data_IF_586323207600
#
_entry.id   IF_586323207600
#
_cell.length_a   1.000
_cell.length_b   1.000
_cell.length_c   1.000
_cell.angle_alpha   90.00
_cell.angle_beta   90.00
_cell.angle_gamma   90.00
#
_symmetry.space_group_name_H-M   'P 1'
#
loop_
_entity.id
_entity.type
_entity.pdbx_description
1 polymer ?
#
# COMPACT_ATOMS: atom_id res chain seq x y z
N UNK A 1 -4.47 -82.50 -10.87
CA UNK A 1 -4.72 -81.74 -10.02
C UNK A 1 -4.04 -80.03 -10.64
N UNK A 2 -4.59 -78.75 -10.98
CA UNK A 2 -3.86 -77.71 -11.26
C UNK A 2 -3.64 -76.91 -10.05
N UNK A 3 -2.92 -76.37 -9.29
CA UNK A 3 -2.66 -75.32 -8.21
C UNK A 3 -2.49 -74.25 -8.78
N UNK A 4 -3.78 -73.28 -8.73
CA UNK A 4 -4.10 -71.87 -8.81
C UNK A 4 -3.33 -71.00 -7.44
N UNK A 5 -2.97 -70.51 -8.21
CA UNK A 5 -2.24 -69.43 -7.05
C UNK A 5 -2.73 -68.07 -7.34
N UNK A 6 -3.31 -67.80 -5.88
CA UNK A 6 -4.07 -66.03 -6.26
C UNK A 6 -2.90 -65.01 -5.25
N UNK A 7 -2.24 -64.79 -6.23
CA UNK A 7 -2.01 -63.22 -5.80
C UNK A 7 -2.79 -61.79 -5.25
N UNK A 8 -2.95 -62.38 -3.73
CA UNK A 8 -3.52 -60.75 -3.84
C UNK A 8 -2.73 -59.67 -4.00
N UNK A 9 -2.89 -58.64 -4.87
CA UNK A 9 -2.25 -57.61 -4.89
C UNK A 9 -3.09 -56.27 -4.03
N UNK A 10 -2.34 -56.53 -2.90
CA UNK A 10 -2.32 -55.13 -2.03
C UNK A 10 -2.37 -53.90 -2.45
N UNK A 11 -3.90 -52.96 -2.92
CA UNK A 11 -3.60 -51.73 -3.32
C UNK A 11 -3.51 -50.67 -2.30
N UNK A 12 -2.12 -50.47 -1.93
CA UNK A 12 -1.91 -49.24 -1.05
C UNK A 12 -2.45 -48.34 -1.71
N UNK A 13 -3.52 -47.50 -0.69
CA UNK A 13 -4.44 -45.82 -0.93
C UNK A 13 -3.00 -45.59 -0.35
N UNK A 14 -2.17 -44.75 -0.90
CA UNK A 14 -1.61 -43.54 -0.31
C UNK A 14 -2.15 -42.25 0.03
N UNK A 15 -2.91 -42.47 1.31
CA UNK A 15 -4.28 -41.26 1.97
C UNK A 15 -2.81 -39.76 1.83
N UNK A 16 -2.90 -39.63 0.59
CA UNK A 16 -2.06 -37.93 0.61
C UNK A 16 -3.84 -37.23 1.43
N UNK A 17 -3.57 -37.28 2.07
CA UNK A 17 -4.10 -36.50 3.13
C UNK A 17 -3.57 -35.11 2.77
N UNK A 18 -4.15 -34.31 1.64
CA UNK A 18 -3.83 -32.85 1.17
C UNK A 18 -3.17 -31.97 2.65
N UNK A 19 -2.21 -31.59 3.25
CA UNK A 19 -1.69 -31.12 4.17
C UNK A 19 -2.01 -29.53 2.77
N UNK A 20 -3.04 -28.75 3.50
CA UNK A 20 -3.16 -27.52 3.07
C UNK A 20 -1.65 -26.66 3.84
N UNK A 21 -0.40 -26.36 2.88
CA UNK A 21 0.60 -25.54 3.37
C UNK A 21 -0.17 -24.34 4.09
N UNK A 22 -0.54 -24.20 4.95
CA UNK A 22 -0.02 -22.77 5.99
C UNK A 22 0.76 -22.03 5.24
N UNK A 23 0.06 -21.14 4.62
CA UNK A 23 1.09 -19.63 4.47
C UNK A 23 0.45 -18.81 5.33
N UNK A 24 1.60 -18.60 6.16
CA UNK A 24 1.99 -17.46 7.44
C UNK A 24 2.31 -16.03 6.48
N UNK A 25 2.01 -15.35 6.16
CA UNK A 25 2.11 -14.09 5.37
C UNK A 25 1.81 -12.45 6.80
N UNK A 26 3.04 -12.00 6.85
CA UNK A 26 3.06 -11.56 8.30
C UNK A 26 3.97 -10.16 7.88
N UNK A 27 3.21 -8.87 7.78
CA UNK A 27 3.04 -7.44 7.09
C UNK A 27 3.25 -6.36 8.49
N UNK A 28 4.36 -5.67 8.32
CA UNK A 28 4.46 -4.40 8.86
C UNK A 28 3.76 -3.00 8.32
N UNK A 29 3.28 -2.53 9.23
CA UNK A 29 3.25 -1.22 8.56
C UNK A 29 3.21 -0.29 9.43
N UNK A 30 3.97 1.41 8.39
CA UNK A 30 3.74 2.29 9.37
C UNK A 30 3.42 4.01 8.48
N UNK A 31 3.65 4.72 8.99
CA UNK A 31 3.55 6.32 8.16
C UNK A 31 4.23 7.25 9.22
N UNK A 32 4.54 8.69 8.80
CA UNK A 32 4.98 9.75 9.72
C UNK A 32 5.94 9.75 10.66
N UNK A 33 6.88 9.24 9.12
CA UNK A 33 8.83 9.28 9.82
C UNK A 33 9.26 10.86 9.68
N UNK A 34 8.76 11.14 10.73
CA UNK A 34 9.23 12.72 10.95
C UNK A 34 10.47 12.08 11.98
N UNK A 35 11.66 12.73 11.19
CA UNK A 35 13.04 12.35 12.30
C UNK A 35 12.96 12.69 13.57
N UNK A 36 12.56 14.23 14.17
CA UNK A 36 12.26 14.35 15.48
C UNK A 36 11.50 13.68 15.92
N UNK A 37 10.27 13.02 16.08
CA UNK A 37 9.15 12.47 16.21
C UNK A 37 10.00 10.54 16.62
N UNK A 38 10.47 9.94 15.34
CA UNK A 38 10.49 9.05 15.22
C UNK A 38 11.81 7.85 15.34
N UNK A 39 12.91 8.74 15.05
CA UNK A 39 13.91 8.20 14.95
C UNK A 39 14.81 7.22 16.43
N UNK A 40 14.23 7.33 17.30
CA UNK A 40 13.88 6.69 18.51
C UNK A 40 13.29 5.24 18.28
N UNK A 41 12.54 4.92 17.70
CA UNK A 41 11.55 4.22 16.98
C UNK A 41 12.75 2.98 16.19
N UNK A 42 13.76 3.70 15.11
CA UNK A 42 14.05 3.12 14.35
C UNK A 42 14.83 1.79 14.38
N UNK A 43 15.66 1.68 15.87
CA UNK A 43 15.98 0.52 15.97
C UNK A 43 14.99 -0.65 16.49
N UNK A 44 13.87 -0.54 16.37
CA UNK A 44 12.83 -1.51 17.26
C UNK A 44 12.32 -1.99 15.72
N UNK A 45 11.74 -1.15 14.73
CA UNK A 45 11.54 -1.34 13.47
C UNK A 45 12.48 -2.32 12.97
N UNK A 46 13.94 -1.87 12.82
CA UNK A 46 14.97 -2.65 12.16
C UNK A 46 14.76 -3.77 12.53
N UNK A 47 14.99 -4.14 13.60
CA UNK A 47 14.69 -5.88 14.77
C UNK A 47 13.38 -6.09 14.13
N UNK A 48 12.28 -5.98 14.21
CA UNK A 48 11.07 -6.21 13.92
C UNK A 48 11.18 -6.71 12.19
N UNK A 49 11.76 -6.36 11.62
CA UNK A 49 11.73 -6.39 10.11
C UNK A 49 12.26 -7.85 9.28
N UNK A 50 13.21 -8.47 10.68
CA UNK A 50 13.93 -9.69 10.49
C UNK A 50 13.00 -10.49 10.25
N UNK A 51 11.75 -10.72 10.38
CA UNK A 51 11.00 -11.60 10.10
C UNK A 51 9.81 -11.28 9.76
N UNK A 52 9.38 -10.10 9.32
CA UNK A 52 8.12 -9.25 8.35
C UNK A 52 8.81 -10.29 6.44
N UNK A 53 7.65 -10.58 6.05
CA UNK A 53 7.59 -10.46 4.54
C UNK A 53 7.52 -9.30 3.71
N UNK A 54 6.43 -8.60 4.00
CA UNK A 54 6.42 -7.10 4.06
C UNK A 54 6.39 -5.83 4.63
N UNK A 55 6.71 -4.54 4.55
CA UNK A 55 6.78 -3.71 5.21
C UNK A 55 6.25 -2.23 4.59
N UNK A 56 4.80 -2.30 4.61
CA UNK A 56 4.30 -1.09 4.30
C UNK A 56 4.16 0.23 4.25
N UNK A 57 5.11 1.21 3.57
CA UNK A 57 4.86 2.64 4.35
C UNK A 57 3.98 3.55 3.57
N UNK A 58 3.20 3.56 4.74
CA UNK A 58 1.38 4.17 4.47
C UNK A 58 1.25 5.68 4.03
N UNK A 59 2.69 6.37 3.64
CA UNK A 59 2.82 7.72 3.57
C UNK A 59 3.49 8.51 4.36
N UNK A 60 4.01 9.73 4.15
CA UNK A 60 4.72 10.55 4.90
C UNK A 60 5.97 10.06 5.21
N UNK A 61 6.81 9.22 3.50
CA UNK A 61 7.95 8.61 4.12
C UNK A 61 8.95 9.54 4.46
N UNK A 62 9.17 10.71 4.08
CA UNK A 62 9.92 11.54 4.10
C UNK A 62 8.84 13.06 4.37
N UNK A 63 9.74 14.00 5.17
CA UNK A 63 9.25 15.09 4.98
C UNK A 63 9.78 16.42 4.32
N UNK A 64 9.37 16.78 3.47
CA UNK A 64 9.16 17.94 2.21
C UNK A 64 9.85 19.25 2.89
N UNK A 65 10.69 19.73 2.88
CA UNK A 65 10.41 21.09 3.47
C UNK A 65 10.38 22.35 2.78
N UNK A 66 10.23 23.98 2.91
CA UNK A 66 9.97 24.39 2.08
C UNK A 66 11.60 24.67 0.50
N UNK A 67 10.77 24.60 -0.09
CA UNK A 67 11.73 24.42 -1.71
C UNK A 67 12.11 22.96 -2.16
N UNK A 68 11.85 21.90 -1.16
CA UNK A 68 12.51 21.00 -1.57
C UNK A 68 11.56 20.43 -2.86
N UNK A 69 10.35 20.33 -2.78
CA UNK A 69 9.23 20.11 -3.22
C UNK A 69 9.20 20.57 -4.72
N UNK A 70 10.23 21.95 -5.38
CA UNK A 70 9.98 23.02 -6.53
C UNK A 70 10.65 21.81 -7.19
N UNK A 71 11.27 20.93 -7.52
CA UNK A 71 11.99 20.28 -8.46
C UNK A 71 12.39 18.59 -7.96
N UNK A 72 12.47 18.15 -9.18
CA UNK A 72 12.77 16.64 -8.70
C UNK A 72 14.43 16.46 -8.42
N UNK A 73 15.01 17.47 -8.61
CA UNK A 73 16.41 17.18 -7.85
C UNK A 73 16.26 17.12 -6.23
N UNK A 74 15.79 18.62 -6.41
CA UNK A 74 15.54 18.77 -4.76
C UNK A 74 14.49 17.91 -3.94
N UNK A 75 13.63 17.30 -4.57
CA UNK A 75 12.82 16.15 -4.01
C UNK A 75 14.07 14.74 -3.66
N UNK A 76 14.53 14.54 -4.61
CA UNK A 76 15.05 13.73 -4.94
C UNK A 76 16.30 13.47 -3.90
N UNK A 77 17.28 15.00 -3.70
CA UNK A 77 18.07 14.95 -2.88
C UNK A 77 17.55 14.62 -1.25
N UNK A 78 16.58 14.81 -0.86
CA UNK A 78 15.10 14.52 0.55
C UNK A 78 15.45 13.55 0.50
N UNK A 79 15.08 12.16 -0.23
CA UNK A 79 14.57 11.02 -0.29
C UNK A 79 16.13 10.42 0.04
N UNK A 80 17.25 10.68 -0.78
CA UNK A 80 18.80 10.42 -0.78
C UNK A 80 19.27 10.95 0.98
N UNK A 81 19.13 11.70 1.25
CA UNK A 81 19.43 12.36 2.83
C UNK A 81 18.65 11.90 3.84
N UNK A 82 17.48 11.24 3.63
CA UNK A 82 16.81 10.58 4.32
C UNK A 82 16.95 8.86 4.70
N UNK A 83 16.71 8.21 3.43
CA UNK A 83 17.29 7.19 3.52
C UNK A 83 18.35 6.47 3.24
N UNK A 84 19.48 7.22 2.57
CA UNK A 84 20.97 7.52 3.09
C UNK A 84 21.72 6.96 4.25
N UNK A 85 20.77 7.18 5.18
CA UNK A 85 21.79 6.93 6.63
C UNK A 85 21.59 5.75 6.50
N UNK A 86 22.84 5.33 7.60
CA UNK A 86 22.79 3.74 8.02
C UNK A 86 22.16 2.81 8.52
N UNK A 87 21.19 3.42 9.25
CA UNK A 87 19.94 2.40 9.69
C UNK A 87 18.69 2.24 8.71
N UNK A 88 18.69 3.73 7.79
CA UNK A 88 17.62 3.40 6.74
C UNK A 88 18.33 2.08 5.86
N UNK A 89 19.15 2.55 5.21
CA UNK A 89 20.35 1.60 4.35
C UNK A 89 20.22 -0.06 5.33
N UNK A 90 19.98 -0.13 6.17
CA UNK A 90 19.79 -1.64 6.87
C UNK A 90 18.43 -1.79 6.96
N UNK A 91 17.95 -1.09 7.37
CA UNK A 91 16.04 -1.07 6.87
C UNK A 91 15.73 -1.79 5.83
N UNK A 92 16.36 -1.35 4.75
CA UNK A 92 15.98 -1.10 3.28
C UNK A 92 16.63 -2.70 2.90
N UNK A 93 17.59 -3.26 3.60
CA UNK A 93 18.16 -4.42 3.30
C UNK A 93 16.96 -5.38 3.37
N UNK A 94 15.81 -5.59 4.45
CA UNK A 94 15.28 -6.37 5.12
C UNK A 94 13.80 -6.18 5.01
N UNK A 95 13.15 -7.94 4.85
CA UNK A 95 12.12 -7.56 4.08
C UNK A 95 11.99 -7.21 2.49
N UNK A 96 10.05 -7.33 1.96
CA UNK A 96 10.27 -6.51 0.60
C UNK A 96 9.20 -5.41 0.71
N UNK A 97 9.78 -4.04 1.10
CA UNK A 97 8.78 -2.96 1.06
C UNK A 97 8.05 -2.41 -0.03
N UNK A 98 7.14 -1.94 0.34
CA UNK A 98 5.81 -1.18 -0.21
C UNK A 98 5.60 -0.32 0.09
N UNK A 99 5.08 0.91 -0.68
CA UNK A 99 5.03 2.49 -0.20
C UNK A 99 3.90 2.81 -1.09
N UNK A 100 3.03 3.69 -0.19
CA UNK A 100 2.20 4.87 -0.73
C UNK A 100 3.02 6.05 -0.34
N UNK A 101 2.33 7.12 -0.99
CA UNK A 101 2.38 8.35 -0.17
C UNK A 101 2.07 9.41 0.16
N UNK A 102 1.84 10.40 0.58
CA UNK A 102 1.11 11.23 1.56
C UNK A 102 1.30 12.85 1.33
N UNK A 103 0.81 13.46 1.69
CA UNK A 103 1.11 14.96 1.43
C UNK A 103 2.20 15.80 1.64
N UNK A 104 3.64 15.29 2.77
CA UNK A 104 4.59 15.72 2.95
C UNK A 104 5.86 14.72 1.82
N UNK A 105 5.18 13.62 1.31
CA UNK A 105 6.25 13.23 0.31
C UNK A 105 5.78 13.91 -1.17
N UNK A 106 4.37 14.64 -1.41
CA UNK A 106 3.98 15.17 -2.32
C UNK A 106 4.23 16.64 -2.75
N UNK A 107 4.42 17.69 -1.61
CA UNK A 107 4.53 18.75 -1.42
C UNK A 107 4.08 19.34 -0.32
N UNK A 108 3.75 20.85 -0.08
CA UNK A 108 2.88 21.27 1.08
C UNK A 108 2.20 20.67 1.79
N UNK A 109 2.04 21.00 3.38
CA UNK A 109 1.06 20.41 3.69
C UNK A 109 -0.28 20.69 3.33
N UNK A 110 -1.08 19.49 3.81
CA UNK A 110 -2.28 19.46 3.12
C UNK A 110 -2.36 20.11 1.31
N UNK A 111 -1.55 19.37 0.94
CA UNK A 111 -1.70 20.03 -0.53
C UNK A 111 -2.58 19.02 -1.96
N UNK A 112 -3.12 20.22 -2.11
CA UNK A 112 -4.36 19.28 -3.26
C UNK A 112 -3.75 19.94 -5.18
N UNK A 113 -4.64 18.71 -5.95
CA UNK A 113 -5.03 19.88 -7.18
C UNK A 113 -5.21 21.22 -7.46
N UNK A 114 -5.78 21.64 -6.24
CA UNK A 114 -6.23 22.53 -6.70
C UNK A 114 -4.84 23.87 -6.60
N UNK A 115 -3.92 23.67 -5.49
CA UNK A 115 -3.40 25.06 -4.97
C UNK A 115 -1.72 24.65 -5.37
N UNK A 116 -1.70 23.55 -5.68
CA UNK A 116 -0.01 23.10 -5.96
C UNK A 116 -0.35 22.21 -7.41
N UNK A 117 0.80 22.14 -7.71
CA UNK A 117 1.04 21.99 -9.22
C UNK A 117 2.64 21.55 -9.37
N UNK A 118 2.87 21.09 -8.15
CA UNK A 118 4.49 20.34 -8.16
C UNK A 118 4.33 19.17 -7.92
N UNK A 119 3.35 18.26 -8.10
CA UNK A 119 2.84 17.11 -7.81
C UNK A 119 3.91 16.23 -9.01
N UNK A 120 3.55 16.70 -10.92
CA UNK A 120 4.91 15.65 -11.50
C UNK A 120 6.13 15.67 -11.11
N UNK A 121 6.55 16.49 -10.50
CA UNK A 121 8.38 16.53 -10.13
C UNK A 121 8.19 15.68 -9.08
N UNK A 122 7.39 15.97 -7.95
CA UNK A 122 7.49 15.14 -6.69
C UNK A 122 7.53 13.53 -7.13
N UNK A 123 6.36 13.18 -7.67
CA UNK A 123 5.69 11.79 -8.10
C UNK A 123 7.05 10.92 -8.89
N UNK A 124 7.62 12.04 -9.70
CA UNK A 124 8.71 11.07 -10.44
C UNK A 124 9.66 10.69 -9.30
N UNK A 125 10.37 11.54 -8.66
CA UNK A 125 11.14 11.10 -7.59
C UNK A 125 10.44 9.97 -6.85
N UNK A 126 9.15 10.42 -6.34
CA UNK A 126 8.92 9.14 -5.35
C UNK A 126 8.71 7.57 -6.33
N UNK A 127 8.66 8.12 -7.35
CA UNK A 127 8.23 6.37 -8.41
C UNK A 127 10.00 6.13 -8.57
N UNK A 128 10.67 6.77 -8.58
CA UNK A 128 12.31 6.39 -8.94
C UNK A 128 12.92 6.15 -7.67
N UNK A 129 12.38 6.63 -6.69
CA UNK A 129 13.35 6.29 -5.15
C UNK A 129 12.56 4.74 -4.94
N UNK A 130 11.15 4.52 -4.67
CA UNK A 130 10.79 3.39 -4.35
C UNK A 130 10.41 2.02 -5.38
N UNK A 131 10.51 2.69 -6.74
CA UNK A 131 10.94 1.64 -8.37
C UNK A 131 9.53 0.35 -7.81
N UNK A 132 8.17 0.63 -8.08
CA UNK A 132 7.29 -0.22 -7.90
C UNK A 132 7.45 -1.77 -8.89
N UNK A 133 7.67 -3.08 -8.83
CA UNK A 133 7.90 -3.92 -9.51
C UNK A 133 6.60 -4.71 -10.10
N UNK A 134 5.51 -3.57 -9.76
CA UNK A 134 3.70 -4.01 -9.91
C UNK A 134 3.35 -2.91 -11.05
N UNK A 135 2.32 -3.19 -11.58
CA UNK A 135 1.59 -2.47 -12.77
C UNK A 135 1.20 -1.18 -12.08
N UNK A 136 1.68 0.17 -12.77
CA UNK A 136 1.05 1.74 -12.17
C UNK A 136 0.09 1.80 -13.86
N UNK A 137 -1.26 1.68 -13.38
CA UNK A 137 -2.29 2.10 -14.48
C UNK A 137 -2.29 3.43 -15.31
N UNK A 138 -1.98 4.46 -14.43
CA UNK A 138 -1.11 5.50 -14.23
C UNK A 138 0.23 6.21 -14.27
N UNK A 139 0.71 6.72 -15.31
CA UNK A 139 2.15 7.28 -15.37
C UNK A 139 2.37 8.26 -14.19
N UNK A 140 1.07 9.45 -13.96
CA UNK A 140 0.94 10.52 -13.32
C UNK A 140 0.72 10.49 -11.54
N UNK A 141 0.77 9.03 -11.61
CA UNK A 141 0.11 9.00 -10.20
C UNK A 141 0.71 7.73 -9.55
N UNK A 142 0.92 7.11 -8.10
CA UNK A 142 1.07 5.99 -7.75
C UNK A 142 0.33 5.43 -6.99
N UNK A 143 -0.28 4.70 -7.90
CA UNK A 143 -1.82 3.27 -7.42
C UNK A 143 -1.13 2.17 -8.32
N UNK A 144 -1.86 1.51 -7.44
CA UNK A 144 -1.79 -0.20 -8.29
C UNK A 144 -1.81 -1.19 -6.83
N UNK A 145 -1.65 -2.84 -7.70
CA UNK A 145 -2.18 -3.69 -7.22
C UNK A 145 -0.74 -5.24 -6.93
N UNK A 146 -0.15 -5.77 -5.71
CA UNK A 146 0.19 -7.14 -6.12
C UNK A 146 -0.11 -7.88 -5.52
N UNK A 147 0.18 -9.04 -5.39
CA UNK A 147 -0.26 -10.12 -4.50
C UNK A 147 0.43 -10.82 -3.81
N UNK A 148 0.16 -11.39 -3.05
CA UNK A 148 1.53 -12.17 -1.96
C UNK A 148 0.41 -13.79 -1.62
N UNK A 149 0.90 -14.00 -0.70
CA UNK A 149 0.93 -15.31 -0.32
C UNK A 149 -0.07 -16.60 -0.96
N UNK A 150 0.65 -16.45 -2.88
CA UNK A 150 0.06 -17.19 -3.44
C UNK A 150 -1.43 -17.00 -4.31
N UNK A 151 -1.63 -15.54 -4.12
CA UNK A 151 -2.92 -15.53 -4.62
C UNK A 151 -4.02 -15.45 -3.68
N UNK A 152 -3.53 -15.47 -2.46
CA UNK A 152 -4.74 -15.64 -1.54
C UNK A 152 -5.19 -14.27 -0.41
N UNK A 153 -3.64 -13.33 -1.13
CA UNK A 153 -4.14 -11.62 -0.97
C UNK A 153 -3.83 -11.03 -1.74
N UNK A 154 -4.20 -10.01 -1.78
CA UNK A 154 -4.46 -8.78 -2.48
C UNK A 154 -3.83 -7.71 -1.72
N UNK A 155 -3.07 -7.02 -2.21
CA UNK A 155 -2.63 -5.35 -1.67
C UNK A 155 -2.43 -4.29 -3.03
N UNK A 156 -3.77 -3.81 -2.17
CA UNK A 156 -3.81 -2.58 -2.63
C UNK A 156 -3.34 -1.33 -2.73
N UNK A 157 -2.50 -0.98 -3.32
CA UNK A 157 -1.64 0.76 -2.91
C UNK A 157 -2.56 2.04 -3.67
N UNK A 158 -3.32 2.66 -2.72
CA UNK A 158 -3.53 3.99 -3.16
C UNK A 158 -2.96 5.11 -3.11
N UNK A 159 -3.16 6.21 -4.18
CA UNK A 159 -2.68 7.69 -4.06
C UNK A 159 -3.78 8.25 -3.95
N UNK A 160 -3.81 9.39 -2.81
CA UNK A 160 -4.33 10.19 -1.80
C UNK A 160 -4.46 11.18 -2.77
N UNK A 161 -3.96 11.81 -3.43
CA UNK A 161 -2.78 13.17 -3.40
C UNK A 161 -2.94 13.42 -4.69
N UNK A 162 -2.79 12.74 -6.04
CA UNK A 162 -2.09 12.82 -7.67
C UNK A 162 -3.93 13.52 -7.67
N UNK A 163 -4.80 13.19 -7.62
CA UNK A 163 -6.38 13.63 -7.67
C UNK A 163 -7.17 14.41 -6.71
N UNK A 164 -6.44 14.52 -6.06
CA UNK A 164 -7.51 15.21 -4.65
C UNK A 164 -7.41 16.95 -4.80
N UNK A 165 -8.90 16.95 -4.84
CA UNK A 165 -9.29 18.45 -5.30
C UNK A 165 -9.96 18.80 -3.39
N UNK A 166 -10.16 20.12 -3.38
CA UNK A 166 -10.29 21.12 -2.23
C UNK A 166 -11.56 20.06 -1.91
N UNK A 167 -11.72 19.98 -0.76
CA UNK A 167 -13.48 19.48 -0.76
C UNK A 167 -14.77 19.96 -0.26
N UNK A 168 -14.20 21.56 -0.64
CA UNK A 168 -15.37 22.64 -0.63
C UNK A 168 -15.93 22.74 -2.52
N UNK A 169 -15.06 21.93 -3.44
CA UNK A 169 -15.53 21.58 -4.58
C UNK A 169 -17.02 20.72 -5.26
N UNK A 170 -17.62 21.40 -5.84
CA UNK A 170 -18.88 20.95 -6.40
C UNK A 170 -18.32 19.16 -6.62
N UNK A 171 -17.32 19.01 -7.09
CA UNK A 171 -16.70 17.54 -7.57
C UNK A 171 -15.75 17.23 -6.78
N UNK A 172 -16.05 17.38 -5.06
CA UNK A 172 -14.87 17.25 -4.62
C UNK A 172 -14.80 15.33 -4.26
N UNK A 173 -12.81 15.22 -4.46
CA UNK A 173 -12.56 14.23 -4.67
C UNK A 173 -11.50 13.28 -3.89
N UNK A 174 -11.04 12.45 -3.79
CA UNK A 174 -9.41 12.44 -3.01
C UNK A 174 -8.78 11.39 -4.13
N UNK A 175 -9.33 10.43 -4.96
CA UNK A 175 -9.03 9.21 -5.02
C UNK A 175 -8.74 9.74 -6.76
N UNK A 176 -10.17 10.11 -7.16
CA UNK A 176 -10.74 10.80 -8.47
C UNK A 176 -11.06 9.62 -8.98
N UNK A 177 -12.01 10.19 -10.45
CA UNK A 177 -12.58 8.73 -10.92
C UNK A 177 -12.06 7.45 -11.71
N UNK A 178 -10.81 7.72 -12.59
CA UNK A 178 -9.62 7.29 -12.64
C UNK A 178 -9.46 5.93 -12.25
N UNK A 179 -9.43 6.19 -10.87
CA UNK A 179 -8.68 5.36 -9.74
C UNK A 179 -9.36 4.76 -8.63
N UNK A 180 -10.83 5.15 -8.90
CA UNK A 180 -12.09 4.76 -8.17
C UNK A 180 -12.33 3.56 -8.99
N UNK A 181 -13.02 3.82 -10.32
CA UNK A 181 -12.82 2.86 -11.19
C UNK A 181 -11.92 1.66 -11.40
N UNK A 182 -10.90 1.67 -11.42
CA UNK A 182 -9.65 0.93 -11.34
C UNK A 182 -9.47 0.07 -9.99
N UNK A 183 -9.91 0.73 -9.15
CA UNK A 183 -9.91 0.24 -7.78
C UNK A 183 -11.41 -0.76 -7.15
N UNK A 184 -12.31 0.00 -8.07
CA UNK A 184 -13.49 -1.18 -8.11
C UNK A 184 -13.82 -2.15 -9.00
N UNK A 185 -13.10 -2.00 -9.95
CA UNK A 185 -13.20 -3.17 -11.26
C UNK A 185 -11.60 -4.36 -10.54
N UNK A 186 -10.84 -4.11 -10.24
CA UNK A 186 -9.75 -4.77 -9.32
C UNK A 186 -10.66 -5.84 -8.02
N UNK A 187 -10.87 -5.04 -7.50
CA UNK A 187 -11.53 -5.33 -6.49
C UNK A 187 -12.85 -6.42 -6.23
N UNK A 188 -14.02 -6.43 -7.31
CA UNK A 188 -15.21 -7.01 -7.74
C UNK A 188 -14.40 -8.37 -8.12
N UNK A 189 -13.41 -7.91 -9.03
CA UNK A 189 -13.21 -9.44 -9.91
C UNK A 189 -11.69 -9.97 -9.19
N UNK A 190 -11.57 -9.44 -8.25
CA UNK A 190 -10.71 -10.28 -7.42
C UNK A 190 -10.95 -11.69 -6.86
N UNK A 191 -10.32 -12.86 -7.05
CA UNK A 191 -10.73 -14.00 -6.44
C UNK A 191 -9.80 -14.38 -4.84
N UNK A 192 -9.15 -13.20 -4.25
CA UNK A 192 -7.97 -13.56 -3.08
C UNK A 192 -9.20 -13.46 -1.97
N UNK A 193 -8.93 -14.34 -0.92
CA UNK A 193 -8.91 -14.07 0.67
C UNK A 193 -9.05 -13.01 1.13
N UNK A 194 -8.41 -12.35 1.30
CA UNK A 194 -8.21 -10.85 1.81
C UNK A 194 -7.65 -9.57 0.70
N UNK A 195 -8.38 -8.62 1.12
CA UNK A 195 -7.73 -7.78 0.21
C UNK A 195 -7.22 -6.35 1.25
N UNK A 196 -6.03 -6.08 1.51
CA UNK A 196 -5.17 -5.35 1.84
C UNK A 196 -5.19 -4.30 1.13
N UNK A 197 -5.95 -3.07 1.57
CA UNK A 197 -6.25 -1.36 1.41
C UNK A 197 -5.05 -0.29 2.12
N UNK A 198 -4.12 0.08 1.13
CA UNK A 198 -3.37 0.94 1.48
C UNK A 198 -3.84 2.38 1.22
N UNK A 199 -3.96 3.04 1.71
CA UNK A 199 -4.82 4.34 1.41
C UNK A 199 -4.19 5.41 2.67
N UNK A 200 -3.67 6.63 1.99
CA UNK A 200 -3.20 7.73 3.13
C UNK A 200 -4.62 8.24 3.46
N UNK A 201 -4.69 8.81 4.48
CA UNK A 201 -6.20 9.50 5.48
C UNK A 201 -7.34 8.69 5.68
N UNK A 202 -7.77 8.56 7.06
CA UNK A 202 -8.55 7.98 7.95
C UNK A 202 -10.06 7.77 7.39
N UNK A 203 -9.85 6.48 7.11
CA UNK A 203 -11.12 5.93 6.18
C UNK A 203 -11.87 6.16 7.30
N UNK A 204 -12.12 5.49 8.54
CA UNK A 204 -13.28 5.40 9.20
C UNK A 204 -13.47 6.11 10.43
N UNK A 205 -12.25 7.15 10.30
CA UNK A 205 -12.63 8.41 11.90
C UNK A 205 -13.53 9.11 11.47
N UNK A 206 -14.87 9.08 12.26
CA UNK A 206 -16.37 10.01 12.22
C UNK A 206 -16.10 11.58 12.01
N UNK A 207 -14.89 12.06 13.00
CA UNK A 207 -14.56 13.33 13.08
C UNK A 207 -14.23 14.19 12.14
N UNK A 208 -14.93 15.08 11.40
CA UNK A 208 -14.48 16.16 10.64
C UNK A 208 -13.52 17.01 10.71
N UNK A 209 -12.48 16.58 11.37
CA UNK A 209 -11.46 17.24 11.73
C UNK A 209 -9.89 16.90 11.11
N UNK A 210 -9.05 17.81 10.65
CA UNK A 210 -7.95 17.54 10.25
C UNK A 210 -8.15 16.96 8.56
N UNK A 211 -7.45 16.59 7.91
CA UNK A 211 -7.63 15.39 6.83
C UNK A 211 -7.50 14.16 6.68
N UNK A 212 -8.45 13.91 6.25
CA UNK A 212 -9.21 12.18 6.96
C UNK A 212 -10.39 12.21 5.74
N UNK A 213 -11.24 11.19 5.50
CA UNK A 213 -12.27 10.88 4.56
C UNK A 213 -13.85 11.14 5.06
N UNK A 214 -13.98 11.29 6.16
CA UNK A 214 -15.18 12.12 6.60
C UNK A 214 -15.46 13.97 6.11
N UNK A 215 -14.07 14.00 5.99
CA UNK A 215 -14.62 15.70 4.79
C UNK A 215 -14.75 15.16 3.20
N UNK A 216 -15.39 14.12 2.86
CA UNK A 216 -15.53 13.68 1.46
C UNK A 216 -16.79 12.71 1.57
N UNK A 217 -17.69 12.71 2.35
CA UNK A 217 -18.79 11.73 3.09
C UNK A 217 -19.67 11.06 1.22
N UNK A 218 -18.84 11.31 -0.07
CA UNK A 218 -20.09 10.60 -0.65
C UNK A 218 -19.11 9.50 -0.92
N UNK A 219 -17.46 9.63 -1.10
CA UNK A 219 -16.79 9.18 -1.14
C UNK A 219 -16.34 8.01 -0.51
N UNK A 220 -16.38 8.38 0.91
CA UNK A 220 -16.18 7.88 2.13
C UNK A 220 -16.75 6.06 1.88
N UNK A 221 -18.56 6.94 1.82
CA UNK A 221 -19.55 6.23 1.69
C UNK A 221 -19.45 4.96 0.46
N UNK A 222 -18.72 5.76 -0.27
CA UNK A 222 -18.67 4.43 -1.57
C UNK A 222 -17.42 3.37 -1.23
N UNK A 223 -16.86 4.13 -0.74
CA UNK A 223 -15.37 3.00 -0.37
C UNK A 223 -15.87 2.30 0.51
N UNK A 224 -16.66 2.81 1.33
CA UNK A 224 -17.06 1.40 2.80
C UNK A 224 -18.42 0.66 2.04
N UNK A 225 -19.10 0.93 1.06
CA UNK A 225 -20.17 -0.06 0.43
C UNK A 225 -19.38 -0.99 -0.52
N UNK A 226 -18.17 -0.23 -1.18
CA UNK A 226 -17.38 -1.52 -2.32
C UNK A 226 -17.00 -2.30 -0.85
N UNK A 227 -16.32 -2.18 -0.22
CA UNK A 227 -15.10 -3.20 0.40
C UNK A 227 -16.49 -3.84 1.82
N UNK A 228 -17.68 -3.41 2.02
CA UNK A 228 -18.81 -4.38 2.47
C UNK A 228 -19.27 -5.66 1.49
N UNK A 229 -19.09 -5.52 0.18
CA UNK A 229 -19.19 -6.28 -0.89
C UNK A 229 -18.46 -6.53 -1.64
N UNK A 230 -17.33 -7.05 -0.83
CA UNK A 230 -16.17 -7.40 -1.66
C UNK A 230 -16.16 -8.65 -1.60
N UNK A 231 -15.17 -9.57 -2.54
CA UNK A 231 -15.30 -11.04 -2.74
C UNK A 231 -14.45 -11.28 -1.52
N UNK A 232 -13.87 -10.90 -0.88
CA UNK A 232 -12.94 -11.41 0.07
C UNK A 232 -12.88 -10.36 1.36
N UNK A 233 -12.05 -10.62 2.71
CA UNK A 233 -12.15 -9.88 3.65
C UNK A 233 -11.18 -8.15 3.49
N UNK A 234 -12.00 -7.42 3.50
CA UNK A 234 -10.83 -6.07 3.18
C UNK A 234 -10.54 -6.10 4.71
N UNK A 235 -9.45 -5.47 4.82
CA UNK A 235 -8.14 -5.09 5.79
C UNK A 235 -7.63 -3.68 5.14
N UNK A 236 -8.21 -2.59 6.14
CA UNK A 236 -7.53 -0.81 5.60
C UNK A 236 -6.80 -1.00 6.73
N UNK A 237 -5.65 -0.35 5.99
CA UNK A 237 -4.64 0.79 6.33
C UNK A 237 -5.12 1.77 6.21
N UNK A 238 -4.62 3.07 6.92
CA UNK A 238 -4.57 4.37 7.24
C UNK A 238 -4.19 4.95 8.17
#
# INVERSE_FOLDING_TARGET
MKNITFACLALLMLNSACTTEEHELTIGFGSCNEPEQTQHLLPTLNQALDSLDHFIWLGDNIYLENGQWNSYDSTMARYESVFGQPIFQEILSKSDHLAIWDDHDAGPNDCDGSTYSGFPATMKAFKEFWKPDYAQPNKRSYYGRTIAADGSVDIFLLDNRSFRTNRDSANATVFGIEQLNWFHDALVHSTANVHIICMGGQLLNTDQVFENMSNYPKERELLVQWLSEAPGTPIVLT
#
